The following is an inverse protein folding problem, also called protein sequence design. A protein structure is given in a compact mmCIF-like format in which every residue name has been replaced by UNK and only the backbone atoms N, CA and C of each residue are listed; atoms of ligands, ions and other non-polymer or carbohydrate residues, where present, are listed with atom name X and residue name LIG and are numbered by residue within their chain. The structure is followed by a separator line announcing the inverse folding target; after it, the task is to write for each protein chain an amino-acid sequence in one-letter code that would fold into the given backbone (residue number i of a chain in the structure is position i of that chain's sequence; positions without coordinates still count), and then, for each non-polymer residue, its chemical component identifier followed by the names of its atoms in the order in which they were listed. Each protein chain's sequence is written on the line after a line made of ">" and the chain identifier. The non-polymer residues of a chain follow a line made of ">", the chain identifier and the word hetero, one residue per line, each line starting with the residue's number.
data_IF_234349323002
#
_entry.id   IF_234349323002
#
_cell.length_a   1.000
_cell.length_b   1.000
_cell.length_c   1.000
_cell.angle_alpha   90.00
_cell.angle_beta   90.00
_cell.angle_gamma   90.00
#
_symmetry.space_group_name_H-M   'P 1'
#
loop_
_entity.id
_entity.type
_entity.pdbx_description
1 polymer ?
#
# COMPACT_ATOMS: atom_id res chain seq x y z
N UNK A 1 -2.10 -30.80 -8.39
CA UNK A 1 -2.79 -31.61 -7.63
C UNK A 1 -1.87 -31.55 -6.41
N UNK A 2 -2.75 -30.57 -5.46
CA UNK A 2 -2.66 -30.73 -3.89
C UNK A 2 -3.67 -29.90 -3.32
N UNK A 3 -4.73 -30.25 -2.51
CA UNK A 3 -5.22 -29.75 -1.62
C UNK A 3 -5.07 -29.41 -0.67
N UNK A 4 -4.47 -28.35 0.32
CA UNK A 4 -4.16 -28.01 1.30
C UNK A 4 -5.10 -28.58 2.64
N UNK A 5 -4.41 -29.21 3.66
CA UNK A 5 -4.98 -30.36 4.67
C UNK A 5 -5.71 -28.88 5.67
N UNK A 6 -7.25 -29.78 5.87
CA UNK A 6 -8.42 -29.25 6.26
C UNK A 6 -7.90 -28.93 7.95
N UNK A 7 -8.08 -27.74 7.96
CA UNK A 7 -7.91 -26.93 9.52
C UNK A 7 -8.47 -26.72 10.17
N UNK A 8 -10.17 -27.77 10.30
CA UNK A 8 -10.61 -28.41 11.32
C UNK A 8 -9.95 -29.13 12.30
N UNK A 9 -9.59 -28.90 13.37
CA UNK A 9 -8.75 -29.96 14.38
C UNK A 9 -8.89 -31.16 14.11
N UNK A 10 -9.91 -31.86 14.26
CA UNK A 10 -10.04 -32.84 14.31
C UNK A 10 -10.63 -34.06 13.19
N UNK A 11 -9.78 -33.26 11.54
CA UNK A 11 -9.64 -33.54 10.24
C UNK A 11 -8.61 -33.50 9.71
N UNK A 12 -7.90 -34.55 9.41
CA UNK A 12 -6.53 -34.67 8.30
C UNK A 12 -7.35 -34.54 7.21
N UNK A 13 -8.16 -34.29 6.18
CA UNK A 13 -8.42 -34.87 5.23
C UNK A 13 -8.02 -33.31 4.16
N UNK A 14 -7.19 -33.60 2.61
CA UNK A 14 -7.15 -32.62 2.05
C UNK A 14 -8.25 -31.56 1.51
N UNK A 15 -8.48 -30.08 1.85
CA UNK A 15 -9.43 -29.86 1.39
C UNK A 15 -9.23 -28.74 0.20
N UNK A 16 -10.63 -28.65 -0.35
CA UNK A 16 -10.49 -27.65 -1.85
C UNK A 16 -11.43 -26.36 -1.50
N UNK A 17 -12.36 -26.93 -0.36
CA UNK A 17 -13.27 -25.56 0.04
C UNK A 17 -12.90 -24.03 0.45
N UNK A 18 -13.02 -23.34 0.32
CA UNK A 18 -12.42 -22.20 0.85
C UNK A 18 -13.55 -21.14 1.71
N UNK A 19 -13.49 -20.46 2.74
CA UNK A 19 -14.63 -19.52 2.73
C UNK A 19 -14.40 -18.52 2.53
N UNK A 20 -15.25 -17.70 1.50
CA UNK A 20 -15.40 -16.60 0.74
C UNK A 20 -15.14 -15.83 1.20
N UNK A 21 -15.06 -15.32 2.45
CA UNK A 21 -14.47 -14.08 3.54
C UNK A 21 -13.10 -14.07 3.81
N UNK A 22 -12.43 -15.18 4.03
CA UNK A 22 -11.21 -15.44 3.83
C UNK A 22 -10.58 -14.88 2.55
N UNK A 23 -11.27 -15.12 1.65
CA UNK A 23 -10.81 -15.20 0.04
C UNK A 23 -10.94 -13.40 0.09
N UNK A 24 -11.93 -12.99 0.28
CA UNK A 24 -11.79 -11.88 0.15
C UNK A 24 -10.70 -10.82 1.64
N UNK A 25 -10.25 -11.73 2.37
CA UNK A 25 -9.75 -10.85 3.33
C UNK A 25 -8.29 -11.46 3.12
N UNK A 26 -7.83 -11.92 1.84
CA UNK A 26 -6.61 -12.23 1.65
C UNK A 26 -5.81 -13.27 2.36
N UNK A 27 -6.96 -13.92 3.14
CA UNK A 27 -6.04 -15.38 4.13
C UNK A 27 -5.74 -16.18 3.24
N UNK A 28 -4.60 -17.04 3.86
CA UNK A 28 -4.12 -17.86 3.18
C UNK A 28 -4.93 -19.31 3.19
N UNK A 29 -5.01 -19.43 2.17
CA UNK A 29 -5.60 -20.90 1.87
C UNK A 29 -5.17 -21.94 2.93
N UNK A 30 -4.06 -22.10 3.46
CA UNK A 30 -3.47 -22.90 4.38
C UNK A 30 -4.60 -22.93 5.41
N UNK A 31 -5.25 -21.79 6.33
CA UNK A 31 -5.50 -21.01 7.17
C UNK A 31 -7.52 -21.65 6.96
N UNK A 32 -7.41 -21.15 5.38
CA UNK A 32 -9.10 -21.71 5.47
C UNK A 32 -9.79 -22.72 4.48
N UNK A 33 -8.76 -23.70 4.73
CA UNK A 33 -9.17 -24.70 3.28
C UNK A 33 -9.90 -25.61 4.38
N UNK A 34 -11.17 -26.36 3.70
CA UNK A 34 -11.87 -26.97 4.52
C UNK A 34 -12.00 -28.74 3.64
N UNK A 35 -12.13 -29.53 4.30
CA UNK A 35 -12.61 -30.71 2.83
C UNK A 35 -13.87 -31.53 2.93
N UNK A 36 -14.64 -30.29 3.64
CA UNK A 36 -16.66 -30.80 3.71
C UNK A 36 -17.27 -29.34 4.43
N UNK A 37 -18.50 -29.37 4.12
CA UNK A 37 -19.49 -28.34 4.58
C UNK A 37 -19.74 -28.75 6.46
N UNK A 38 -19.42 -30.06 6.25
CA UNK A 38 -19.44 -29.93 7.96
C UNK A 38 -18.35 -29.95 8.89
N UNK A 39 -17.33 -30.41 7.88
CA UNK A 39 -15.78 -29.58 8.46
C UNK A 39 -15.96 -27.93 8.84
N UNK A 40 -16.60 -27.16 8.00
CA UNK A 40 -16.79 -25.98 8.29
C UNK A 40 -17.90 -25.42 9.26
N UNK A 41 -19.12 -25.78 8.85
CA UNK A 41 -19.69 -25.11 9.91
C UNK A 41 -19.63 -25.83 11.40
N UNK A 42 -18.86 -26.81 11.72
CA UNK A 42 -18.27 -27.36 12.89
C UNK A 42 -17.01 -26.11 13.64
N UNK A 43 -16.51 -25.98 12.81
CA UNK A 43 -14.62 -24.84 12.91
C UNK A 43 -15.36 -23.74 13.07
N UNK A 44 -16.89 -23.28 12.50
CA UNK A 44 -17.10 -22.01 12.23
C UNK A 44 -17.17 -21.09 13.11
N UNK A 45 -17.17 -21.47 14.27
CA UNK A 45 -17.60 -20.78 15.67
C UNK A 45 -15.49 -19.69 15.97
N UNK A 46 -14.81 -21.02 16.01
CA UNK A 46 -13.64 -20.41 16.04
C UNK A 46 -12.85 -20.07 14.54
N UNK A 47 -13.69 -20.25 13.58
CA UNK A 47 -12.86 -19.90 12.27
C UNK A 47 -13.25 -18.51 12.33
N UNK A 48 -14.15 -17.95 12.97
CA UNK A 48 -14.68 -16.28 12.46
C UNK A 48 -13.28 -15.57 13.58
N UNK A 49 -12.82 -16.11 14.55
CA UNK A 49 -11.72 -15.31 15.25
C UNK A 49 -10.94 -15.31 14.42
N UNK A 50 -10.27 -15.77 13.42
CA UNK A 50 -9.33 -15.14 12.50
C UNK A 50 -9.70 -14.38 11.38
N UNK A 51 -11.08 -14.24 11.46
CA UNK A 51 -11.59 -12.93 10.58
C UNK A 51 -11.19 -11.54 11.28
N UNK A 52 -11.32 -11.49 12.60
CA UNK A 52 -11.08 -10.40 13.27
C UNK A 52 -9.82 -9.78 13.64
N UNK A 53 -9.22 -10.99 13.51
CA UNK A 53 -7.71 -10.86 13.62
C UNK A 53 -6.53 -10.49 12.94
N UNK A 54 -7.46 -10.56 11.45
CA UNK A 54 -6.98 -10.52 9.81
C UNK A 54 -7.33 -9.01 9.43
N UNK A 55 -8.99 -8.63 10.01
CA UNK A 55 -9.29 -7.64 10.05
C UNK A 55 -8.76 -6.17 10.83
N UNK A 56 -8.69 -6.72 12.05
CA UNK A 56 -7.40 -5.84 12.99
C UNK A 56 -6.46 -5.47 12.59
N UNK A 57 -5.45 -6.48 12.04
CA UNK A 57 -4.44 -6.53 11.18
C UNK A 57 -3.99 -5.31 9.91
N UNK A 58 -4.86 -5.17 9.05
CA UNK A 58 -5.15 -4.84 8.16
C UNK A 58 -5.38 -3.30 8.44
N UNK A 59 -6.34 -2.90 9.53
CA UNK A 59 -6.86 -2.13 10.05
C UNK A 59 -5.66 -1.53 10.28
N UNK A 60 -4.84 -1.48 11.22
CA UNK A 60 -3.76 -1.29 11.84
C UNK A 60 -2.54 -0.76 10.98
N UNK A 61 -2.70 -1.67 9.62
CA UNK A 61 -1.73 -1.20 8.82
C UNK A 61 -2.02 -0.03 7.99
N UNK A 62 -3.20 -0.11 7.49
CA UNK A 62 -3.56 0.84 6.88
C UNK A 62 -3.86 2.51 8.31
N UNK A 63 -3.74 1.98 9.21
CA UNK A 63 -3.37 3.01 10.34
C UNK A 63 -2.23 3.90 10.12
N UNK A 64 -1.02 2.69 9.93
CA UNK A 64 0.25 3.20 10.21
C UNK A 64 0.17 3.73 8.69
N UNK A 65 0.06 3.30 7.56
CA UNK A 65 0.13 3.91 6.16
C UNK A 65 -0.32 5.16 6.39
N UNK A 66 -1.56 5.71 6.90
CA UNK A 66 -1.86 7.06 7.22
C UNK A 66 -1.31 8.14 7.99
N UNK A 67 -0.29 6.95 9.40
CA UNK A 67 0.58 7.57 9.88
C UNK A 67 1.66 7.40 9.48
N UNK A 68 2.63 7.13 8.59
CA UNK A 68 4.01 7.20 8.05
C UNK A 68 3.70 8.46 7.38
N UNK A 69 4.67 9.25 8.32
CA UNK A 69 5.12 10.44 7.70
C UNK A 69 6.35 10.30 6.21
N UNK A 70 6.59 11.13 5.28
CA UNK A 70 7.07 10.84 4.39
C UNK A 70 8.72 10.58 4.64
N UNK A 71 8.77 11.17 6.26
CA UNK A 71 10.16 11.80 7.11
C UNK A 71 10.22 10.40 8.14
N UNK A 72 9.49 9.02 8.21
CA UNK A 72 9.55 7.93 9.11
C UNK A 72 11.13 7.54 8.50
N UNK A 73 11.63 7.51 10.10
CA UNK A 73 12.93 6.81 9.91
C UNK A 73 14.27 8.01 9.09
N UNK A 74 13.83 8.80 8.94
CA UNK A 74 14.85 9.93 8.62
C UNK A 74 15.59 10.74 9.90
N UNK A 75 16.68 10.66 10.22
CA UNK A 75 17.43 11.43 11.01
C UNK A 75 17.89 13.20 10.95
N UNK A 76 17.40 13.88 11.10
CA UNK A 76 17.19 14.88 11.29
C UNK A 76 18.40 15.59 12.18
N UNK A 77 19.36 16.34 11.40
CA UNK A 77 20.71 16.67 12.19
C UNK A 77 20.79 17.66 12.76
N UNK A 78 19.57 18.83 12.83
CA UNK A 78 19.13 19.47 13.62
C UNK A 78 18.12 19.86 14.40
N UNK A 79 17.45 21.02 15.09
CA UNK A 79 15.86 20.99 15.85
C UNK A 79 14.91 21.16 14.83
N UNK A 80 15.04 21.82 13.34
CA UNK A 80 14.25 22.09 12.46
C UNK A 80 12.92 20.92 12.21
N UNK A 81 11.74 20.95 12.11
CA UNK A 81 10.88 20.02 11.36
C UNK A 81 9.90 20.13 10.66
N UNK A 82 9.49 19.55 9.54
CA UNK A 82 9.08 19.72 8.49
C UNK A 82 6.80 20.21 9.12
N UNK A 83 6.47 21.73 8.82
CA UNK A 83 5.13 21.98 9.20
C UNK A 83 4.30 21.27 8.32
N UNK A 84 3.22 21.72 8.56
CA UNK A 84 1.82 21.64 7.53
C UNK A 84 2.43 22.44 6.36
N UNK A 85 2.43 22.11 5.13
CA UNK A 85 2.52 22.85 3.18
C UNK A 85 1.04 23.32 3.29
N UNK A 86 0.34 24.62 3.41
CA UNK A 86 -0.44 25.47 2.88
C UNK A 86 -0.40 24.78 1.14
N UNK A 87 -1.79 25.11 0.52
CA UNK A 87 -2.04 24.78 -1.06
C UNK A 87 -1.23 25.97 -1.93
N UNK A 88 -1.01 25.52 -3.16
CA UNK A 88 -0.03 26.04 -3.66
C UNK A 88 -1.04 27.51 -4.46
N UNK A 89 -0.21 28.37 -4.54
CA UNK A 89 -1.45 29.95 -5.11
C UNK A 89 -1.36 29.66 -6.37
N UNK A 90 -2.42 30.68 -6.72
CA UNK A 90 -2.88 30.85 -7.90
C UNK A 90 -2.16 31.38 -8.99
N UNK A 91 -1.49 31.54 -10.20
CA UNK A 91 -0.88 32.44 -10.89
C UNK A 91 -1.91 32.85 -11.83
N UNK A 92 -1.88 34.07 -12.04
CA UNK A 92 -3.11 34.90 -13.24
C UNK A 92 -2.56 34.00 -14.51
N UNK A 93 -3.56 34.45 -15.19
CA UNK A 93 -3.23 33.78 -16.74
C UNK A 93 -2.33 34.63 -17.59
N UNK A 94 -2.42 35.86 -17.58
CA UNK A 94 -2.04 36.64 -18.57
C UNK A 94 0.11 36.95 -18.21
N UNK A 95 0.22 36.09 -16.88
CA UNK A 95 1.66 35.82 -16.63
C UNK A 95 2.10 34.32 -17.63
N UNK A 96 3.27 35.08 -18.51
CA UNK A 96 3.70 33.65 -19.54
C UNK A 96 4.57 33.03 -18.25
N UNK A 97 4.05 31.85 -18.65
CA UNK A 97 4.25 30.15 -17.59
C UNK A 97 5.40 29.61 -18.79
N UNK A 98 6.91 29.21 -17.97
CA UNK A 98 7.68 28.46 -18.15
C UNK A 98 7.26 27.31 -18.54
N UNK A 99 8.18 26.36 -19.54
CA UNK A 99 7.81 25.17 -19.69
C UNK A 99 7.71 24.08 -19.26
N UNK A 100 8.48 24.18 -17.50
CA UNK A 100 7.84 23.57 -16.36
C UNK A 100 7.37 23.50 -15.56
N UNK A 101 6.02 24.57 -16.20
CA UNK A 101 5.31 24.81 -14.90
C UNK A 101 3.99 24.37 -14.98
N UNK A 102 3.77 23.29 -15.80
CA UNK A 102 2.25 22.52 -15.70
C UNK A 102 2.85 20.91 -15.56
N UNK A 103 4.23 20.72 -16.27
CA UNK A 103 4.50 19.12 -16.06
C UNK A 103 5.44 18.89 -15.22
N UNK A 104 5.85 19.71 -14.80
CA UNK A 104 7.30 19.71 -13.81
C UNK A 104 8.48 19.41 -14.02
N UNK A 105 8.67 19.35 -15.94
CA UNK A 105 10.01 18.94 -16.09
C UNK A 105 10.19 20.06 -17.59
N UNK A 106 11.68 20.76 -16.58
CA UNK A 106 12.45 21.21 -17.73
C UNK A 106 12.91 21.01 -18.94
N UNK A 107 11.99 21.24 -20.07
CA UNK A 107 12.55 20.71 -21.18
C UNK A 107 13.75 21.50 -21.85
N UNK A 108 13.48 22.36 -21.59
CA UNK A 108 14.55 23.52 -22.58
C UNK A 108 15.59 23.83 -22.04
N UNK A 109 15.65 23.22 -20.59
CA UNK A 109 16.90 23.09 -20.10
C UNK A 109 17.48 21.86 -19.90
N UNK A 110 17.18 20.68 -20.01
CA UNK A 110 17.31 18.66 -20.72
C UNK A 110 17.89 19.14 -22.39
N UNK A 111 17.32 19.72 -22.90
CA UNK A 111 17.97 19.66 -24.46
C UNK A 111 18.89 21.26 -24.51
N UNK A 112 19.66 21.96 -23.80
CA UNK A 112 20.53 22.72 -23.46
C UNK A 112 21.40 22.20 -24.09
N UNK A 113 22.54 22.85 -24.80
CA UNK A 113 23.75 22.21 -25.07
C UNK A 113 24.43 22.31 -23.86
N UNK A 114 25.63 21.61 -23.13
CA UNK A 114 26.66 21.68 -22.20
C UNK A 114 27.94 23.23 -22.52
N UNK A 115 27.68 23.24 -23.72
CA UNK A 115 28.47 24.16 -24.45
C UNK A 115 28.43 25.64 -23.64
N UNK A 116 29.27 26.15 -23.03
CA UNK A 116 29.11 27.35 -22.37
C UNK A 116 29.42 28.37 -23.67
N UNK A 117 29.15 29.50 -24.40
CA UNK A 117 29.56 30.03 -25.53
C UNK A 117 30.32 30.94 -24.59
N UNK A 118 31.44 31.30 -24.99
CA UNK A 118 32.62 32.30 -25.06
C UNK A 118 32.11 32.92 -26.27
N UNK A 119 31.92 34.65 -25.03
CA UNK A 119 31.76 35.42 -26.16
C UNK A 119 33.37 36.69 -26.04
N UNK A 120 33.31 36.84 -27.21
CA UNK A 120 35.11 37.50 -27.66
C UNK A 120 34.57 38.58 -27.45
N UNK A 121 35.10 39.82 -27.34
CA UNK A 121 35.24 41.46 -26.99
C UNK A 121 35.31 41.62 -28.41
#
# INVERSE_FOLDING_TARGET
>A
MGGETCVTPTCVKKGSLVCPTCKKLGIPPVMSSFCSQQCFKGYWSSHKALHKIFTQALAEEQARAENTTPFDGFQFTGTLRPGIVSDMSEVPEHIQRPDYAKTGIPVSEQQASKSIPIYTL
#
